data_IF_490605006314
#
_entry.id   IF_490605006314
#
_cell.length_a   1.000
_cell.length_b   1.000
_cell.length_c   1.000
_cell.angle_alpha   90.00
_cell.angle_beta   90.00
_cell.angle_gamma   90.00
#
_symmetry.space_group_name_H-M   'P 1'
#
loop_
_entity.id
_entity.type
_entity.pdbx_description
1 polymer ?
#
# COMPACT_ATOMS: atom_id res chain seq x y z
N UNK A 1 -4.77 -0.44 -7.58
CA UNK A 1 -3.25 -1.04 -7.87
C UNK A 1 -3.51 -2.00 -6.57
N UNK A 2 -3.66 -3.56 -6.89
CA UNK A 2 -3.13 -4.76 -5.86
C UNK A 2 -1.52 -4.79 -5.49
N UNK A 3 -1.21 -3.57 -4.65
CA UNK A 3 0.30 -3.53 -4.18
C UNK A 3 0.46 -4.75 -2.80
N UNK A 4 -0.65 -5.35 -2.19
CA UNK A 4 -0.50 -5.79 -1.40
C UNK A 4 0.15 -7.13 -1.26
N UNK A 5 -0.18 -7.41 -2.94
CA UNK A 5 -0.35 -9.03 -3.18
C UNK A 5 1.16 -9.25 -3.93
N UNK A 6 1.52 -10.54 -3.35
CA UNK A 6 3.13 -10.73 -4.22
C UNK A 6 2.58 -10.45 -5.75
N UNK A 7 3.68 -10.11 -6.47
CA UNK A 7 3.64 -9.81 -8.05
C UNK A 7 3.36 -11.07 -8.88
N UNK A 8 3.14 -12.31 -8.63
CA UNK A 8 2.32 -13.21 -9.46
C UNK A 8 1.13 -13.15 -9.28
N UNK A 9 0.72 -13.12 -7.60
CA UNK A 9 -0.99 -12.64 -7.57
C UNK A 9 -1.53 -11.58 -8.40
N UNK A 10 -0.91 -10.25 -8.20
CA UNK A 10 -0.85 -8.97 -8.66
C UNK A 10 -0.91 -9.28 -10.39
N UNK A 11 -0.25 -10.26 -11.07
CA UNK A 11 0.00 -10.41 -12.42
C UNK A 11 -1.55 -10.58 -12.88
N UNK A 12 -1.70 -12.33 -11.92
CA UNK A 12 -3.03 -12.81 -11.95
C UNK A 12 -4.22 -11.53 -12.25
N UNK A 13 -4.72 -10.82 -11.19
CA UNK A 13 -5.76 -10.23 -10.56
C UNK A 13 -5.93 -9.14 -11.40
N UNK A 14 -4.76 -8.82 -12.26
CA UNK A 14 -4.64 -7.22 -13.36
C UNK A 14 -4.77 -7.95 -14.85
N UNK A 15 -4.21 -9.47 -15.24
CA UNK A 15 -4.25 -10.33 -16.56
C UNK A 15 -3.12 -9.63 -16.74
N UNK A 16 -2.24 -8.83 -16.52
CA UNK A 16 -0.69 -8.74 -16.92
C UNK A 16 0.39 -9.23 -16.50
N UNK A 17 0.79 -9.98 -17.56
CA UNK A 17 2.66 -10.50 -16.92
C UNK A 17 3.09 -9.92 -16.24
N UNK A 18 3.86 -10.34 -15.22
CA UNK A 18 4.70 -10.35 -14.38
C UNK A 18 5.79 -8.97 -14.76
N UNK A 19 6.65 -9.71 -16.35
CA UNK A 19 7.47 -8.34 -16.90
C UNK A 19 6.79 -7.09 -16.79
N UNK A 20 5.77 -7.13 -17.32
CA UNK A 20 5.13 -5.62 -17.84
C UNK A 20 4.48 -4.92 -16.67
N UNK A 21 4.52 -6.02 -15.40
CA UNK A 21 4.24 -5.16 -14.09
C UNK A 21 5.82 -4.61 -13.43
N UNK A 22 7.02 -4.87 -13.98
CA UNK A 22 7.66 -5.16 -13.80
C UNK A 22 8.27 -3.78 -14.26
N UNK A 23 8.23 -3.64 -15.85
CA UNK A 23 8.23 -2.73 -16.21
C UNK A 23 7.81 -1.16 -15.82
N UNK A 24 6.77 -1.67 -15.38
CA UNK A 24 5.69 -0.32 -15.04
C UNK A 24 6.09 0.31 -13.61
N UNK A 25 6.50 -0.55 -12.51
CA UNK A 25 7.31 0.02 -11.72
C UNK A 25 8.61 0.04 -12.01
N UNK A 26 9.04 0.10 -12.88
CA UNK A 26 10.32 0.90 -13.56
C UNK A 26 10.30 1.88 -13.66
N UNK A 27 9.40 2.40 -14.88
CA UNK A 27 8.91 3.52 -15.25
C UNK A 27 8.96 4.27 -14.13
N UNK A 28 7.90 3.84 -13.00
CA UNK A 28 7.27 5.04 -11.76
C UNK A 28 8.29 4.39 -10.78
N UNK A 29 9.64 4.64 -10.78
CA UNK A 29 10.68 4.34 -9.91
C UNK A 29 10.84 3.80 -9.02
N UNK A 30 10.08 2.99 -8.96
CA UNK A 30 10.08 1.72 -8.12
C UNK A 30 11.01 0.74 -8.52
N UNK A 31 12.46 0.29 -8.45
CA UNK A 31 13.06 -0.94 -9.45
C UNK A 31 13.03 -2.15 -8.55
N UNK A 32 11.94 -2.43 -7.93
CA UNK A 32 11.35 -3.55 -6.99
C UNK A 32 9.79 -3.18 -6.77
N UNK A 33 9.01 -4.50 -6.75
CA UNK A 33 7.73 -4.59 -6.78
C UNK A 33 7.35 -4.04 -5.38
N UNK A 34 6.63 -3.06 -5.17
CA UNK A 34 6.74 -2.84 -3.05
C UNK A 34 6.15 -3.72 -2.04
N UNK A 35 5.78 -4.90 -2.64
CA UNK A 35 5.11 -6.23 -1.81
C UNK A 35 5.18 -6.16 -0.23
N UNK A 36 6.98 -5.60 -0.11
CA UNK A 36 7.20 -6.06 1.40
C UNK A 36 7.19 -5.01 1.85
N UNK A 37 7.17 -3.61 1.19
CA UNK A 37 7.44 -2.41 2.27
C UNK A 37 5.57 -2.20 2.11
N UNK A 38 4.76 -2.61 1.22
CA UNK A 38 3.11 -2.21 1.79
C UNK A 38 2.93 -3.69 2.51
N UNK A 39 3.51 -4.41 2.27
CA UNK A 39 2.98 -5.59 3.20
C UNK A 39 3.25 -5.02 4.77
N UNK A 40 4.08 -4.45 5.37
CA UNK A 40 4.72 -3.96 6.85
C UNK A 40 3.42 -3.05 7.29
N UNK A 41 3.59 -2.27 6.35
CA UNK A 41 2.78 -0.59 6.21
C UNK A 41 0.81 -1.24 6.46
N UNK A 42 0.65 -2.31 5.78
CA UNK A 42 -0.77 -2.60 5.76
C UNK A 42 -0.83 -3.30 7.33
N UNK A 43 0.33 -4.10 7.53
CA UNK A 43 0.04 -4.86 9.01
C UNK A 43 -0.57 -3.88 9.92
N UNK A 44 0.90 -2.47 10.21
CA UNK A 44 0.57 -1.52 11.03
C UNK A 44 -0.71 -0.67 10.66
N UNK A 45 -1.05 -0.91 9.83
CA UNK A 45 -2.64 -0.23 9.22
C UNK A 45 -3.95 -0.68 9.75
N UNK A 46 -3.77 -2.28 9.63
CA UNK A 46 -4.49 -3.77 10.59
C UNK A 46 -4.51 -3.28 11.82
N UNK A 47 -3.34 -3.45 12.26
CA UNK A 47 -3.43 -3.57 14.09
C UNK A 47 -3.99 -1.99 14.52
N UNK A 48 -3.86 -0.75 13.90
CA UNK A 48 -4.36 0.16 14.12
C UNK A 48 -5.68 0.65 13.77
N UNK A 49 -6.27 0.12 12.88
CA UNK A 49 -7.85 -0.06 12.54
C UNK A 49 -8.36 -1.32 13.59
N UNK A 50 -7.89 -2.16 14.35
CA UNK A 50 -8.07 -2.88 14.90
C UNK A 50 -8.25 -2.23 17.04
N UNK A 51 -7.00 -1.53 16.84
CA UNK A 51 -7.38 -0.66 17.94
C UNK A 51 -8.67 0.35 17.67
N UNK A 52 -9.00 1.52 16.42
CA UNK A 52 -9.85 2.08 16.19
C UNK A 52 -11.33 1.31 16.61
N UNK A 53 -11.50 0.13 16.32
CA UNK A 53 -12.38 -1.25 16.89
C UNK A 53 -12.56 -1.49 17.99
N UNK A 54 -11.46 -1.38 19.16
CA UNK A 54 -11.73 -1.69 19.94
C UNK A 54 -11.72 -0.47 21.53
N UNK A 55 -10.69 0.54 20.88
CA UNK A 55 -10.71 1.32 21.59
C UNK A 55 -11.96 2.46 22.47
N UNK A 56 -12.36 2.61 23.49
CA UNK A 56 -13.41 3.45 23.60
C UNK A 56 -12.97 4.95 23.85
N UNK A 57 -11.66 4.95 24.17
CA UNK A 57 -11.32 6.48 24.91
C UNK A 57 -11.21 7.44 23.67
N UNK A 58 -11.80 8.55 23.56
CA UNK A 58 -11.78 9.06 21.76
C UNK A 58 -10.26 10.19 21.36
N UNK A 59 -9.56 9.91 23.02
CA UNK A 59 -8.22 10.51 22.48
C UNK A 59 -7.03 9.55 21.93
N UNK A 60 -7.65 7.99 22.09
CA UNK A 60 -6.51 6.89 21.67
C UNK A 60 -7.22 6.83 19.85
N UNK A 61 -8.60 7.20 20.18
CA UNK A 61 -9.13 6.99 18.97
C UNK A 61 -8.53 7.80 17.65
N UNK A 62 -8.38 9.23 18.40
CA UNK A 62 -8.30 10.58 17.34
C UNK A 62 -6.86 9.90 17.02
N UNK A 63 -5.46 9.73 17.93
CA UNK A 63 -4.20 9.48 17.35
C UNK A 63 -4.29 8.33 16.72
N UNK A 64 -4.94 7.33 17.02
CA UNK A 64 -4.77 5.88 16.20
C UNK A 64 -5.36 6.54 14.46
N UNK A 65 -6.39 7.27 14.24
CA UNK A 65 -6.70 8.32 13.36
C UNK A 65 -5.91 8.78 12.26
N UNK A 66 -4.90 9.82 13.23
CA UNK A 66 -3.75 10.48 12.54
C UNK A 66 -2.82 9.53 12.21
N UNK A 67 -2.21 8.60 13.03
CA UNK A 67 -1.25 7.88 12.15
C UNK A 67 -1.67 6.50 11.04
N UNK A 68 -3.11 6.47 10.85
CA UNK A 68 -3.37 5.79 9.92
C UNK A 68 -3.52 6.64 8.41
N UNK A 69 -4.27 7.74 8.47
CA UNK A 69 -3.86 9.04 7.69
C UNK A 69 -2.29 8.69 7.05
N UNK A 70 -1.25 9.08 8.01
CA UNK A 70 0.12 8.77 7.66
C UNK A 70 0.33 7.83 7.18
N UNK A 71 0.03 6.39 7.82
CA UNK A 71 0.36 5.15 6.83
C UNK A 71 -0.01 5.46 5.66
N UNK A 72 -1.57 5.45 5.08
CA UNK A 72 -2.19 5.66 3.63
C UNK A 72 -1.30 6.58 3.10
N UNK A 73 -0.73 7.87 3.34
CA UNK A 73 -0.24 9.20 2.79
C UNK A 73 1.03 8.19 2.40
N UNK A 74 1.91 7.55 3.51
CA UNK A 74 3.43 6.85 2.88
C UNK A 74 2.73 5.76 2.02
N UNK A 75 1.94 5.33 1.98
CA UNK A 75 1.26 3.93 0.75
C UNK A 75 1.01 4.69 -0.20
N UNK A 76 0.38 5.74 -0.28
CA UNK A 76 0.11 6.40 -2.22
C UNK A 76 1.50 6.79 -2.19
N UNK A 77 2.12 7.44 -1.45
CA UNK A 77 3.42 7.98 -1.97
C UNK A 77 4.46 6.82 -2.64
N UNK A 78 4.48 5.67 -2.21
CA UNK A 78 4.70 4.43 -2.57
C UNK A 78 4.57 3.88 -4.12
N UNK A 79 2.90 4.48 -4.21
CA UNK A 79 2.21 3.58 -5.24
C UNK A 79 2.08 4.75 -6.11
N UNK A 80 2.02 6.29 -5.90
CA UNK A 80 1.69 7.29 -6.88
C UNK A 80 2.75 7.24 -7.95
N UNK A 81 3.81 7.14 -8.00
CA UNK A 81 4.94 6.76 -9.13
C UNK A 81 4.45 5.97 -10.18
N UNK A 82 3.85 4.60 -9.84
CA UNK A 82 3.26 3.85 -11.05
C UNK A 82 2.20 4.40 -11.40
N UNK A 83 1.36 5.30 -11.09
CA UNK A 83 -0.04 5.87 -11.89
C UNK A 83 0.01 6.72 -12.69
N UNK A 84 1.57 7.34 -12.61
CA UNK A 84 1.51 8.92 -12.81
C UNK A 84 2.08 8.59 -14.62
N UNK A 85 2.01 7.72 -14.94
CA UNK A 85 2.92 7.22 -16.53
C UNK A 85 1.39 6.35 -17.46
N UNK A 86 0.05 6.47 -16.40
CA UNK A 86 -0.61 5.87 -17.50
C UNK A 86 -1.99 6.94 -17.52
N UNK A 87 -1.89 8.03 -17.61
CA UNK A 87 -2.64 8.73 -18.24
C UNK A 87 -1.88 9.69 -20.12
#
# INVERSE_FOLDING_TARGET
MHFHLPIKQASRRLSLCPTVLKKICRRGGLNRWPHRRVKSLLSKFNSLKEVLRTATDPRVRMRAEQELARLEKRLSEICSGILRNYT
#
